data_IF_261204758443
#
_entry.id   IF_261204758443
#
_cell.length_a   1.000
_cell.length_b   1.000
_cell.length_c   1.000
_cell.angle_alpha   90.00
_cell.angle_beta   90.00
_cell.angle_gamma   90.00
#
_symmetry.space_group_name_H-M   'P 1'
#
loop_
_entity.id
_entity.type
_entity.pdbx_description
1 polymer ?
#
# COMPACT_ATOMS: atom_id res chain seq x y z
N UNK A 1 3.02 5.21 -5.83
CA UNK A 1 2.67 4.37 -4.96
C UNK A 1 3.37 4.53 -3.68
N UNK A 2 2.78 4.31 -1.86
CA UNK A 2 3.49 4.35 -0.86
C UNK A 2 2.73 2.94 -0.09
N UNK A 3 3.59 2.61 0.70
CA UNK A 3 2.81 1.83 1.93
C UNK A 3 3.36 2.37 2.94
N UNK A 4 2.26 2.50 3.93
CA UNK A 4 2.24 3.29 5.35
C UNK A 4 1.66 2.09 6.71
N UNK A 5 2.38 2.10 7.35
CA UNK A 5 2.06 1.12 8.84
C UNK A 5 1.96 1.79 9.71
N UNK A 6 1.05 1.18 10.83
CA UNK A 6 1.38 1.26 12.20
C UNK A 6 0.29 -0.18 12.81
N UNK A 7 1.10 -0.49 13.83
CA UNK A 7 1.15 -1.37 14.77
C UNK A 7 -0.56 -1.20 15.23
N UNK A 8 -1.53 -0.31 16.01
CA UNK A 8 -2.59 0.46 16.66
C UNK A 8 -3.25 0.26 15.29
N UNK A 9 -4.75 -0.98 15.84
CA UNK A 9 -5.88 -1.25 14.99
C UNK A 9 -6.62 0.48 14.97
N UNK A 10 -6.17 1.48 15.77
CA UNK A 10 -6.44 3.32 15.95
C UNK A 10 -6.14 4.00 14.44
N UNK A 11 -4.94 3.43 14.02
CA UNK A 11 -4.46 4.04 12.65
C UNK A 11 -5.81 3.69 11.57
N UNK A 12 -6.76 3.21 11.96
CA UNK A 12 -7.25 3.40 10.62
C UNK A 12 -8.04 4.52 10.05
N UNK A 13 -7.73 5.30 11.36
CA UNK A 13 -8.56 6.71 11.87
C UNK A 13 -7.04 7.80 11.31
N UNK A 14 -6.01 6.93 11.20
CA UNK A 14 -5.18 8.44 11.53
C UNK A 14 -4.84 8.65 10.22
N UNK A 15 -4.16 9.95 9.76
CA UNK A 15 -3.72 10.37 8.55
C UNK A 15 -2.30 9.65 8.16
N UNK A 16 -1.90 9.81 6.76
CA UNK A 16 -0.57 9.16 6.72
C UNK A 16 1.03 9.57 6.95
N UNK A 17 0.53 11.13 7.04
CA UNK A 17 1.52 11.58 8.06
C UNK A 17 1.33 11.66 9.74
N UNK A 18 0.74 10.64 9.91
CA UNK A 18 1.00 10.02 11.76
C UNK A 18 1.65 8.87 11.60
N UNK A 19 1.43 7.75 10.50
CA UNK A 19 1.86 6.50 9.81
C UNK A 19 3.11 6.76 9.78
N UNK A 20 4.21 5.78 10.00
CA UNK A 20 5.85 4.92 9.71
C UNK A 20 5.50 4.60 8.43
N UNK A 21 6.30 5.62 6.74
CA UNK A 21 6.32 5.44 6.00
C UNK A 21 7.45 4.17 5.68
N UNK A 22 6.61 2.68 5.55
CA UNK A 22 7.36 1.40 5.26
C UNK A 22 7.88 1.05 3.87
N UNK A 23 7.30 1.83 2.76
CA UNK A 23 7.71 1.74 1.24
C UNK A 23 7.34 3.07 1.12
N UNK A 24 8.19 4.06 0.69
CA UNK A 24 7.91 5.70 0.33
C UNK A 24 7.52 5.62 -0.59
N UNK A 25 6.99 6.91 -1.44
CA UNK A 25 6.42 7.09 -2.43
C UNK A 25 7.20 7.10 -3.63
N UNK A 26 6.93 5.59 -4.46
CA UNK A 26 7.66 5.84 -5.61
C UNK A 26 6.69 6.00 -6.61
N UNK A 27 7.52 7.18 -7.65
CA UNK A 27 7.07 7.75 -8.97
C UNK A 27 7.19 6.38 -10.40
N UNK A 28 5.72 6.28 -10.66
CA UNK A 28 5.81 4.92 -11.60
C UNK A 28 5.94 5.82 -12.78
N UNK A 29 6.69 5.11 -13.45
CA UNK A 29 7.32 5.80 -15.18
C UNK A 29 5.29 5.98 -16.26
N UNK A 30 5.79 7.10 -16.90
CA UNK A 30 4.59 7.13 -16.92
C UNK A 30 3.54 5.87 -18.63
N UNK A 31 4.10 5.27 -18.32
CA UNK A 31 3.82 3.94 -19.27
C UNK A 31 3.14 2.86 -18.59
N UNK A 32 1.81 2.51 -18.85
CA UNK A 32 1.29 0.95 -18.37
C UNK A 32 2.28 0.30 -17.59
N UNK A 33 2.65 -0.17 -16.62
CA UNK A 33 3.38 -1.23 -16.15
C UNK A 33 2.90 -2.23 -15.16
N UNK A 34 3.20 -3.36 -14.87
CA UNK A 34 2.39 -4.50 -14.28
C UNK A 34 3.97 -4.56 -13.03
N UNK A 35 3.48 -3.86 -11.89
CA UNK A 35 4.49 -3.66 -11.17
C UNK A 35 3.98 -4.76 -9.80
N UNK A 36 4.79 -6.01 -9.65
CA UNK A 36 4.60 -6.77 -8.94
C UNK A 36 5.78 -6.34 -7.40
N UNK A 37 4.74 -6.49 -6.34
CA UNK A 37 6.18 -6.12 -4.92
C UNK A 37 5.67 -7.40 -3.59
N UNK A 38 6.69 -7.83 -3.65
CA UNK A 38 6.46 -8.59 -2.61
C UNK A 38 7.60 -8.18 -1.11
N UNK A 39 7.07 -7.91 -0.22
CA UNK A 39 8.46 -7.26 1.20
C UNK A 39 7.36 -8.07 1.90
N UNK A 40 8.64 -8.35 2.86
CA UNK A 40 8.31 -8.76 4.28
C UNK A 40 7.92 -7.61 5.30
N UNK A 41 6.73 -8.03 5.60
CA UNK A 41 6.10 -7.29 6.59
C UNK A 41 6.50 -6.97 8.10
N UNK A 42 6.05 -5.46 8.74
CA UNK A 42 6.49 -5.34 9.96
C UNK A 42 5.81 -5.96 11.04
N UNK A 43 4.59 -6.13 10.92
CA UNK A 43 4.26 -7.27 12.05
C UNK A 43 2.73 -7.20 11.92
N UNK A 44 1.82 -7.65 12.50
CA UNK A 44 0.37 -7.51 12.37
C UNK A 44 0.23 -6.05 12.75
N UNK A 45 -0.89 -5.26 12.49
CA UNK A 45 -1.33 -4.04 12.19
C UNK A 45 -2.64 -3.53 10.97
N UNK A 46 -2.03 -1.98 10.98
CA UNK A 46 -2.80 -1.44 9.80
C UNK A 46 -1.82 -0.88 8.64
N UNK A 47 -2.29 -1.43 8.06
CA UNK A 47 -1.65 -1.30 6.45
C UNK A 47 -2.43 -0.10 5.75
N UNK A 48 -1.64 1.47 5.03
CA UNK A 48 -2.46 1.59 4.23
C UNK A 48 -1.51 1.55 3.02
N UNK A 49 -2.13 1.85 1.61
CA UNK A 49 -1.75 1.53 0.33
C UNK A 49 -2.17 3.17 -0.06
N UNK A 50 -1.24 3.95 -0.67
CA UNK A 50 -1.28 5.29 -1.54
C UNK A 50 -1.09 5.21 -2.90
N UNK A 51 -2.26 5.38 -3.57
CA UNK A 51 -2.18 5.64 -4.89
C UNK A 51 -1.95 7.16 -5.42
N UNK A 52 -0.96 7.27 -5.90
CA UNK A 52 -1.04 9.00 -6.38
C UNK A 52 -0.81 8.92 -7.90
N UNK A 53 -1.75 10.12 -8.23
CA UNK A 53 -1.68 10.51 -9.51
C UNK A 53 -0.89 11.81 -8.92
N UNK A 54 -0.70 12.73 -8.37
CA UNK A 54 0.17 14.55 -8.17
C UNK A 54 0.75 14.69 -9.53
N UNK A 55 1.40 13.68 -10.13
CA UNK A 55 2.06 14.20 -11.38
C UNK A 55 1.36 14.61 -12.75
N UNK A 56 0.27 14.31 -12.56
CA UNK A 56 -0.59 14.04 -14.04
C UNK A 56 -1.72 15.42 -13.80
N UNK A 57 -1.26 16.28 -15.00
CA UNK A 57 -2.01 17.67 -14.78
C UNK A 57 -3.49 17.72 -15.62
N UNK A 58 -3.91 16.66 -16.07
CA UNK A 58 -5.16 16.85 -16.88
C UNK A 58 -5.55 15.17 -17.48
N UNK A 59 -5.19 14.34 -16.52
CA UNK A 59 -5.47 12.79 -16.91
C UNK A 59 -6.09 12.08 -15.51
N UNK A 60 -6.55 11.56 -15.50
CA UNK A 60 -6.88 10.60 -14.69
C UNK A 60 -7.02 9.45 -14.79
N UNK A 61 -6.05 8.59 -13.78
CA UNK A 61 -5.36 7.23 -13.60
C UNK A 61 -6.40 6.15 -13.41
N UNK A 62 -7.04 5.43 -13.92
CA UNK A 62 -7.35 3.93 -13.48
C UNK A 62 -6.46 3.01 -13.06
N UNK A 63 -6.57 2.48 -11.62
CA UNK A 63 -5.68 1.78 -11.20
C UNK A 63 -6.29 -0.01 -10.52
N UNK A 64 -5.81 -0.50 -11.44
CA UNK A 64 -5.80 -2.07 -10.68
C UNK A 64 -4.83 -2.69 -10.20
N UNK A 65 -5.68 -3.17 -8.90
CA UNK A 65 -4.62 -3.89 -7.83
C UNK A 65 -5.02 -4.78 -7.30
N UNK A 66 -4.49 -5.72 -6.52
CA UNK A 66 -4.44 -6.87 -5.71
C UNK A 66 -3.55 -6.83 -4.69
N UNK A 67 -3.71 -6.81 -3.68
CA UNK A 67 -3.16 -7.02 -2.27
C UNK A 67 -3.38 -8.25 -1.32
N UNK A 68 -2.31 -9.27 -0.81
CA UNK A 68 -1.90 -10.38 -0.46
C UNK A 68 -1.74 -10.56 0.77
N UNK A 69 -1.39 -11.13 1.58
CA UNK A 69 -0.71 -11.35 3.04
C UNK A 69 -0.18 -12.58 2.57
N UNK A 70 1.32 -13.00 2.74
CA UNK A 70 1.77 -14.38 2.88
C UNK A 70 2.19 -14.18 3.93
N UNK A 71 1.84 -15.70 4.80
CA UNK A 71 2.59 -16.38 5.64
C UNK A 71 4.24 -17.19 5.04
N UNK A 72 5.16 -17.53 6.23
CA UNK A 72 6.77 -17.52 6.09
C UNK A 72 6.73 -18.97 5.24
N UNK A 73 5.41 -19.42 5.13
CA UNK A 73 5.07 -20.53 4.18
C UNK A 73 4.47 -20.36 2.42
N UNK A 74 4.77 -19.46 2.29
CA UNK A 74 3.92 -18.96 1.20
C UNK A 74 2.18 -19.16 1.00
N UNK A 75 1.71 -19.23 1.98
CA UNK A 75 0.30 -19.55 1.83
C UNK A 75 -0.19 -18.19 2.26
N UNK A 76 -1.21 -17.97 1.38
CA UNK A 76 -2.14 -16.37 1.63
C UNK A 76 -3.02 -16.68 2.96
N UNK A 77 -2.71 -15.34 3.91
CA UNK A 77 -3.47 -15.22 4.90
C UNK A 77 -4.43 -14.37 4.98
N UNK A 78 -5.32 -14.62 5.48
CA UNK A 78 -6.62 -13.78 5.91
C UNK A 78 -6.51 -12.52 6.26
N UNK A 79 -7.29 -11.41 5.60
CA UNK A 79 -6.61 -9.96 5.87
C UNK A 79 -8.42 -9.16 6.08
N UNK A 80 -8.55 -8.38 6.95
CA UNK A 80 -9.47 -7.06 6.79
C UNK A 80 -9.21 -6.50 5.74
N UNK A 81 -10.06 -6.13 4.98
CA UNK A 81 -9.83 -4.79 3.88
C UNK A 81 -10.56 -3.83 4.65
N UNK A 82 -10.46 -2.58 4.73
CA UNK A 82 -11.18 -1.39 5.14
C UNK A 82 -11.45 -0.44 4.12
N UNK A 83 -12.72 -0.23 3.74
CA UNK A 83 -12.86 1.24 2.87
C UNK A 83 -12.94 2.42 3.75
#
# INVERSE_FOLDING_TARGET
MGIYYHDSMAAVDYSLDEMNDWFPDFDYPGMPTVDYLRIKTLGPGVYKVKFGNEQAWIRSLTVHYRILFENENGEVVDFKELE
#
